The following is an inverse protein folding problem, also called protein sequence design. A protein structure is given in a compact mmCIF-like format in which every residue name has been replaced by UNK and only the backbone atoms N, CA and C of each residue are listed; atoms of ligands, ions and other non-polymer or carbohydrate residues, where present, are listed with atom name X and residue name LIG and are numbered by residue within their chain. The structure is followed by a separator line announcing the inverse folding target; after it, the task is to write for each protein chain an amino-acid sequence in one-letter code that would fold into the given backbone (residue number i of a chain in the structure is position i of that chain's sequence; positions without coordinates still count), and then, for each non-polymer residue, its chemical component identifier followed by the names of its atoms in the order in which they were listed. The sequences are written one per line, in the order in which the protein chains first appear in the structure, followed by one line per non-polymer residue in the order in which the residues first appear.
data_IF_753878616140
#
_entry.id   IF_753878616140
#
_cell.length_a   1.000
_cell.length_b   1.000
_cell.length_c   1.000
_cell.angle_alpha   90.00
_cell.angle_beta   90.00
_cell.angle_gamma   90.00
#
_symmetry.space_group_name_H-M   'P 1'
#
loop_
_entity.id
_entity.type
_entity.pdbx_description
1 polymer ?
#
# COMPACT_ATOMS: atom_id res chain seq x y z
N UNK A 1 -64.24 29.39 18.45
CA UNK A 1 -63.79 30.24 17.75
C UNK A 1 -62.68 31.14 18.28
N UNK A 2 -62.52 31.82 19.59
CA UNK A 2 -61.74 32.12 20.91
C UNK A 2 -60.98 31.30 20.57
N UNK A 3 -60.67 30.17 20.61
CA UNK A 3 -59.63 28.79 21.15
C UNK A 3 -58.55 28.83 19.50
N UNK A 4 -59.56 29.04 18.36
CA UNK A 4 -58.53 28.52 16.95
C UNK A 4 -58.13 29.83 16.83
N UNK A 5 -57.72 30.82 17.39
CA UNK A 5 -57.34 32.73 17.50
C UNK A 5 -56.47 32.52 18.32
N UNK A 6 -56.61 31.83 19.46
CA UNK A 6 -55.79 31.81 20.42
C UNK A 6 -54.28 30.40 19.83
N UNK A 7 -54.87 29.71 19.25
CA UNK A 7 -53.57 28.80 18.90
C UNK A 7 -52.85 29.08 17.71
N UNK A 8 -54.18 29.99 16.60
CA UNK A 8 -52.68 31.11 15.22
C UNK A 8 -51.69 31.65 15.51
N UNK A 9 -52.01 31.91 17.19
CA UNK A 9 -51.49 33.43 17.45
C UNK A 9 -50.29 33.22 18.19
N UNK A 10 -50.62 31.87 19.00
CA UNK A 10 -49.40 31.20 19.51
C UNK A 10 -48.38 30.23 18.61
N UNK A 11 -48.93 29.84 17.61
CA UNK A 11 -48.39 29.23 16.57
C UNK A 11 -47.10 30.29 15.34
N UNK A 12 -48.07 31.58 15.24
CA UNK A 12 -47.27 32.81 14.91
C UNK A 12 -46.52 33.18 15.52
N UNK A 13 -46.07 33.27 17.08
CA UNK A 13 -45.84 33.46 18.15
C UNK A 13 -44.26 32.62 18.14
N UNK A 14 -44.71 31.47 18.05
CA UNK A 14 -43.97 30.51 17.99
C UNK A 14 -42.78 30.22 16.80
N UNK A 15 -43.33 30.95 15.45
CA UNK A 15 -42.97 30.84 14.39
C UNK A 15 -41.97 31.95 14.71
N UNK A 16 -42.45 33.25 15.05
CA UNK A 16 -41.22 34.27 15.08
C UNK A 16 -40.34 34.54 15.84
N UNK A 17 -40.29 33.59 16.62
CA UNK A 17 -39.35 32.91 17.77
C UNK A 17 -38.36 32.73 17.16
N UNK A 18 -38.86 31.01 16.40
CA UNK A 18 -37.96 30.08 16.25
C UNK A 18 -37.21 31.23 14.47
N UNK A 19 -37.74 31.99 13.93
CA UNK A 19 -36.94 32.82 12.81
C UNK A 19 -35.47 33.59 13.53
N UNK A 20 -36.25 34.16 14.40
CA UNK A 20 -35.49 35.36 15.42
C UNK A 20 -34.22 34.12 15.71
N UNK A 21 -34.31 33.52 16.85
CA UNK A 21 -33.21 32.61 16.98
C UNK A 21 -32.37 31.98 15.90
N UNK A 22 -33.16 31.35 14.85
CA UNK A 22 -32.03 31.23 13.92
C UNK A 22 -31.36 32.01 12.94
N UNK A 23 -31.48 33.48 12.95
CA UNK A 23 -31.33 34.42 12.20
C UNK A 23 -29.67 34.41 13.60
N UNK A 24 -29.76 34.88 14.77
CA UNK A 24 -28.82 35.09 15.76
C UNK A 24 -27.92 33.88 15.86
N UNK A 25 -27.99 32.67 15.59
CA UNK A 25 -27.39 31.22 15.55
C UNK A 25 -26.23 31.50 14.29
N UNK A 26 -24.96 31.32 14.47
CA UNK A 26 -23.84 31.04 13.99
C UNK A 26 -24.39 30.75 12.03
N UNK A 27 -23.76 31.37 11.17
CA UNK A 27 -24.36 30.77 9.74
C UNK A 27 -23.15 29.81 8.98
N UNK A 28 -21.62 29.62 10.16
CA UNK A 28 -20.54 28.98 9.27
C UNK A 28 -20.35 27.94 11.06
N UNK A 29 -19.66 26.91 10.74
CA UNK A 29 -19.09 26.37 11.76
C UNK A 29 -17.64 25.76 11.39
N UNK A 30 -16.96 25.55 12.63
CA UNK A 30 -15.80 24.96 12.15
C UNK A 30 -15.21 24.24 13.30
N UNK A 31 -14.69 22.92 13.19
CA UNK A 31 -14.52 22.24 13.76
C UNK A 31 -12.67 21.45 13.93
N UNK A 32 -12.34 21.31 14.80
CA UNK A 32 -11.02 20.71 14.83
C UNK A 32 -10.45 20.07 16.32
N UNK A 33 -10.05 18.55 15.15
CA UNK A 33 -9.30 17.84 16.67
C UNK A 33 -8.26 17.25 15.79
N UNK A 34 -7.79 16.92 17.14
CA UNK A 34 -6.18 15.99 16.58
C UNK A 34 -5.66 14.77 17.34
N UNK A 35 -5.00 14.03 16.59
CA UNK A 35 -4.30 13.02 17.26
C UNK A 35 -2.98 13.11 16.71
N UNK A 36 -2.26 12.02 17.37
CA UNK A 36 -0.20 11.88 17.32
C UNK A 36 -0.39 10.54 16.96
N UNK A 37 0.86 10.04 16.13
CA UNK A 37 0.99 8.73 15.96
C UNK A 37 2.81 9.32 15.73
N UNK A 38 3.21 7.81 16.03
CA UNK A 38 4.65 7.80 15.99
C UNK A 38 5.18 7.03 14.49
N UNK A 39 4.51 7.01 14.19
CA UNK A 39 4.68 6.45 12.54
C UNK A 39 5.00 7.68 11.76
N UNK A 40 6.08 7.17 10.58
CA UNK A 40 6.93 7.96 10.00
C UNK A 40 5.93 9.32 8.95
N UNK A 41 6.02 10.62 8.97
CA UNK A 41 5.50 11.63 8.06
C UNK A 41 4.56 11.34 6.66
N UNK A 42 5.46 10.21 5.39
CA UNK A 42 5.41 10.04 4.40
C UNK A 42 4.15 8.58 4.84
N UNK A 43 3.98 7.97 5.69
CA UNK A 43 2.87 7.09 5.82
C UNK A 43 1.96 7.70 6.28
N UNK A 44 1.91 8.75 7.23
CA UNK A 44 0.38 9.45 7.73
C UNK A 44 0.03 10.16 6.28
N UNK A 45 1.24 10.82 5.69
CA UNK A 45 0.69 11.87 4.61
C UNK A 45 0.30 10.78 3.45
N UNK A 46 0.88 9.71 3.05
CA UNK A 46 0.66 9.32 1.93
C UNK A 46 -0.94 8.04 2.09
N UNK A 47 -1.76 8.04 3.19
CA UNK A 47 -2.79 7.49 4.14
C UNK A 47 -3.87 8.24 3.50
N UNK A 48 -3.84 9.22 4.40
CA UNK A 48 -4.23 10.25 4.27
C UNK A 48 -4.63 10.81 2.56
N UNK A 49 -3.51 11.16 2.05
CA UNK A 49 -3.77 11.50 0.36
C UNK A 49 -4.36 10.26 -0.94
N UNK A 50 -4.82 9.52 -0.63
CA UNK A 50 -5.48 8.38 -0.77
C UNK A 50 -6.73 8.05 -0.65
N UNK A 51 -7.69 9.01 -1.55
CA UNK A 51 -9.48 8.44 -0.99
C UNK A 51 -9.73 6.79 -0.74
N UNK A 52 -8.83 5.82 -1.63
CA UNK A 52 -8.87 4.07 -1.70
C UNK A 52 -9.30 4.19 0.07
N UNK A 53 -8.05 4.68 0.75
CA UNK A 53 -7.85 4.77 1.99
C UNK A 53 -8.97 5.45 3.31
N UNK A 54 -9.70 6.29 3.43
CA UNK A 54 -10.49 6.69 3.36
C UNK A 54 -11.68 5.86 4.28
N UNK A 55 -12.54 5.06 3.13
CA UNK A 55 -13.22 3.22 3.83
C UNK A 55 -12.54 2.94 5.39
N UNK A 56 -11.09 2.77 5.22
CA UNK A 56 -10.87 2.01 6.68
C UNK A 56 -10.57 2.67 8.09
N UNK A 57 -10.78 3.98 8.05
CA UNK A 57 -10.70 4.71 8.98
C UNK A 57 -11.61 5.97 8.82
N UNK A 58 -12.21 6.72 7.88
CA UNK A 58 -12.97 7.72 8.02
C UNK A 58 -14.77 7.04 8.49
N UNK A 59 -15.25 7.43 9.11
CA UNK A 59 -16.20 7.39 9.73
C UNK A 59 -17.98 8.03 9.41
N UNK A 60 -17.00 9.20 8.68
CA UNK A 60 -17.86 10.12 7.66
C UNK A 60 -18.50 9.62 6.41
N UNK A 61 -17.77 8.41 6.09
CA UNK A 61 -18.30 7.80 4.40
C UNK A 61 -18.55 6.38 4.59
N UNK A 62 -19.74 5.79 4.23
CA UNK A 62 -19.53 4.26 3.77
C UNK A 62 -18.37 3.51 4.11
N UNK A 63 -18.40 2.06 5.02
CA UNK A 63 -17.25 1.21 4.47
C UNK A 63 -17.05 -0.04 3.47
N UNK A 64 -18.08 -0.25 2.78
CA UNK A 64 -18.76 -1.10 1.85
C UNK A 64 -17.77 -0.69 0.46
N UNK A 65 -17.09 -1.93 0.09
CA UNK A 65 -16.35 -1.67 -1.32
C UNK A 65 -17.47 -1.33 -2.29
N UNK A 66 -18.63 -2.07 -2.60
CA UNK A 66 -19.89 -2.24 -3.31
C UNK A 66 -20.11 -0.93 -3.70
N UNK A 67 -20.80 0.08 -2.28
CA UNK A 67 -20.89 1.18 -2.36
C UNK A 67 -19.89 2.74 -3.06
N UNK A 68 -18.73 2.67 -3.09
CA UNK A 68 -17.65 3.50 -3.55
C UNK A 68 -17.19 3.01 -4.67
N UNK A 69 -16.67 4.35 -6.00
CA UNK A 69 -16.51 4.48 -6.88
C UNK A 69 -15.23 5.13 -6.79
N UNK A 70 -14.48 5.40 -7.54
CA UNK A 70 -13.06 5.93 -6.95
C UNK A 70 -12.98 6.61 -8.75
N UNK A 71 -12.28 7.76 -8.70
CA UNK A 71 -12.39 8.36 -9.80
C UNK A 71 -10.84 9.13 -9.88
N UNK A 72 -10.25 9.54 -11.18
CA UNK A 72 -9.40 11.20 -10.34
C UNK A 72 -7.89 10.62 -10.06
N UNK A 73 -7.47 11.68 -10.06
CA UNK A 73 -5.52 12.11 -9.19
C UNK A 73 -4.84 11.31 -9.63
N UNK A 74 -3.36 10.69 -9.41
CA UNK A 74 -2.61 10.43 -9.77
C UNK A 74 -3.10 8.53 -9.60
N UNK A 75 -1.82 7.40 -9.80
CA UNK A 75 -2.29 6.39 -9.69
C UNK A 75 -2.33 6.08 -8.33
N UNK A 76 -3.51 5.15 -8.35
CA UNK A 76 -4.43 4.54 -6.97
C UNK A 76 -5.15 5.68 -6.06
N UNK A 77 -5.53 6.79 -6.87
CA UNK A 77 -6.23 7.96 -6.41
C UNK A 77 -5.50 8.47 -5.68
N UNK A 78 -4.75 9.16 -6.04
CA UNK A 78 -3.76 10.04 -4.52
C UNK A 78 -3.74 11.48 -5.22
N UNK A 79 -3.81 12.45 -4.48
CA UNK A 79 -3.53 13.97 -4.27
C UNK A 79 -5.07 14.43 -5.28
N UNK A 80 -4.39 15.72 -5.44
CA UNK A 80 -5.42 16.94 -6.20
C UNK A 80 -6.28 16.40 -7.60
N UNK A 81 -7.62 16.20 -7.35
CA UNK A 81 -8.52 15.69 -8.53
C UNK A 81 -8.80 14.06 -7.97
N UNK A 82 -8.32 13.18 -6.66
CA UNK A 82 -8.46 12.40 -6.43
C UNK A 82 -10.07 12.16 -5.93
N UNK A 83 -10.76 10.82 -6.01
CA UNK A 83 -12.56 11.65 -5.47
C UNK A 83 -12.71 10.01 -5.41
N UNK A 84 -13.82 9.86 -4.53
CA UNK A 84 -14.52 8.94 -3.76
C UNK A 84 -15.99 9.44 -3.76
N UNK A 85 -16.56 8.91 -4.80
CA UNK A 85 -18.12 9.14 -4.81
C UNK A 85 -19.06 7.70 -3.87
N UNK A 86 -19.66 7.99 -3.20
CA UNK A 86 -20.86 7.33 -2.69
C UNK A 86 -22.20 6.91 -2.92
N UNK A 87 -22.78 5.84 -3.13
CA UNK A 87 -24.04 5.77 -3.02
C UNK A 87 -24.97 4.41 -1.94
N UNK A 88 -25.11 4.97 -0.99
CA UNK A 88 -25.47 3.64 0.04
C UNK A 88 -27.34 3.85 0.43
N UNK A 89 -27.50 2.54 0.32
CA UNK A 89 -28.90 2.24 0.76
C UNK A 89 -29.47 2.68 2.16
N UNK A 90 -28.25 3.17 2.98
CA UNK A 90 -28.68 3.59 4.47
C UNK A 90 -28.25 4.88 4.59
N UNK A 91 -29.45 5.25 4.85
CA UNK A 91 -29.75 6.87 4.88
C UNK A 91 -28.95 7.32 5.75
N UNK A 92 -28.11 7.32 6.10
CA UNK A 92 -27.30 7.78 7.77
C UNK A 92 -26.16 8.09 5.98
N UNK A 93 -25.55 7.87 5.10
CA UNK A 93 -24.73 7.96 4.07
C UNK A 93 -25.42 9.14 2.86
N UNK A 94 -26.58 7.65 2.36
CA UNK A 94 -27.17 8.14 1.05
C UNK A 94 -26.20 8.15 0.00
N UNK A 95 -26.14 9.68 -0.72
CA UNK A 95 -25.20 10.19 -1.85
C UNK A 95 -24.70 10.77 -1.61
N UNK A 96 -23.01 10.88 -1.76
CA UNK A 96 -22.62 11.76 -1.72
C UNK A 96 -20.98 11.22 -2.22
N UNK A 97 -19.87 12.64 -2.46
CA UNK A 97 -18.34 12.63 -2.66
C UNK A 97 -17.61 13.32 -1.71
N UNK A 98 -16.35 12.65 -1.59
CA UNK A 98 -15.31 13.36 -1.18
C UNK A 98 -13.98 13.50 -2.10
N UNK A 99 -13.25 14.90 -2.67
CA UNK A 99 -12.59 15.04 -3.34
C UNK A 99 -11.67 15.85 -2.98
N UNK A 100 -10.42 15.40 -3.02
CA UNK A 100 -8.55 16.19 -3.01
C UNK A 100 -8.64 17.45 -3.19
N UNK A 101 -8.77 18.55 -2.99
CA UNK A 101 -8.66 19.66 -3.95
C UNK A 101 -7.39 20.65 -3.93
N UNK A 102 -6.74 19.84 -2.23
CA UNK A 102 -5.01 20.23 -2.57
C UNK A 102 -4.24 19.37 -1.06
N UNK A 103 -2.97 18.84 -1.92
CA UNK A 103 -2.44 18.14 -1.70
C UNK A 103 -0.34 18.56 -1.34
N UNK A 104 -0.51 18.78 -0.17
CA UNK A 104 1.00 19.58 -0.48
C UNK A 104 1.84 18.85 0.29
N UNK A 105 2.93 17.64 -0.19
CA UNK A 105 3.70 16.84 0.16
C UNK A 105 4.49 17.46 1.43
N UNK A 106 4.94 17.04 2.66
CA UNK A 106 5.53 17.26 3.77
C UNK A 106 7.36 17.23 2.77
N UNK A 107 8.11 18.05 3.33
CA UNK A 107 9.61 18.28 2.51
C UNK A 107 10.39 17.54 3.94
N UNK A 108 11.55 17.75 3.98
CA UNK A 108 12.71 16.52 4.61
C UNK A 108 12.50 16.98 5.91
N UNK A 109 11.74 18.14 6.61
CA UNK A 109 11.93 18.53 8.03
C UNK A 109 10.50 19.21 7.87
N UNK A 110 9.61 19.12 7.21
CA UNK A 110 8.49 20.16 6.99
C UNK A 110 7.26 19.52 7.79
N UNK A 111 6.09 20.24 7.54
CA UNK A 111 4.61 19.21 7.61
C UNK A 111 3.82 19.24 6.44
N UNK A 112 2.44 18.32 6.42
CA UNK A 112 1.99 18.27 5.38
C UNK A 112 0.28 18.62 5.12
N UNK A 113 -0.35 19.17 4.22
CA UNK A 113 -1.31 19.25 3.90
C UNK A 113 -2.23 18.66 3.23
N UNK A 114 -3.56 18.11 3.37
CA UNK A 114 -4.07 18.13 2.51
C UNK A 114 -5.92 18.35 2.33
N UNK A 115 -6.13 18.97 1.60
CA UNK A 115 -7.63 19.42 1.46
C UNK A 115 -8.75 18.84 0.72
N UNK A 116 -9.35 18.21 1.58
CA UNK A 116 -10.88 18.02 0.82
C UNK A 116 -12.33 18.69 0.83
N UNK A 117 -13.01 18.45 -0.59
CA UNK A 117 -14.09 19.06 -0.85
C UNK A 117 -15.06 17.98 -0.63
N UNK A 118 -16.37 18.17 0.27
CA UNK A 118 -17.35 17.17 0.59
C UNK A 118 -18.72 17.71 -0.21
N UNK A 119 -19.13 17.05 -0.59
CA UNK A 119 -20.80 17.03 -0.91
C UNK A 119 -21.12 15.47 -0.11
N UNK A 120 -22.25 16.02 0.35
CA UNK A 120 -23.07 15.00 0.77
C UNK A 120 -24.64 15.04 1.22
N UNK A 121 -25.73 14.96 1.80
CA UNK A 121 -27.03 14.94 1.51
C UNK A 121 -27.03 15.68 3.26
N UNK A 122 -25.96 15.57 4.13
CA UNK A 122 -25.86 16.14 5.28
C UNK A 122 -26.58 18.27 5.34
N UNK A 123 -27.15 18.58 6.87
CA UNK A 123 -27.30 20.07 6.32
C UNK A 123 -26.54 21.04 6.19
N UNK A 124 -26.29 21.90 5.19
CA UNK A 124 -25.15 22.88 4.72
C UNK A 124 -24.47 22.43 3.70
N UNK A 125 -23.86 23.49 3.13
CA UNK A 125 -23.19 23.15 2.08
C UNK A 125 -21.32 23.96 2.00
N UNK A 126 -21.09 23.84 1.00
CA UNK A 126 -19.43 24.56 1.11
C UNK A 126 -18.56 24.01 2.46
N UNK A 127 -18.74 22.10 2.50
CA UNK A 127 -17.90 21.52 3.27
C UNK A 127 -16.70 21.38 2.58
N UNK A 128 -16.01 21.64 4.25
CA UNK A 128 -14.19 20.79 3.93
C UNK A 128 -13.87 20.88 4.61
N UNK A 129 -12.74 19.63 4.57
CA UNK A 129 -12.18 19.39 5.82
C UNK A 129 -10.34 19.14 5.47
N UNK A 130 -10.14 19.96 6.25
CA UNK A 130 -8.41 19.79 6.08
C UNK A 130 -7.58 19.53 6.92
N UNK A 131 -6.21 18.45 6.83
CA UNK A 131 -5.51 17.21 7.25
C UNK A 131 -4.29 18.36 7.13
N UNK A 132 -4.05 18.94 8.66
CA UNK A 132 -2.30 18.97 8.52
C UNK A 132 -1.65 18.12 9.32
N UNK A 133 -0.87 18.40 8.99
CA UNK A 133 0.07 17.15 9.55
C UNK A 133 1.73 18.32 9.76
N UNK A 134 1.99 17.97 11.09
CA UNK A 134 2.87 18.78 11.97
C UNK A 134 3.93 17.43 12.25
N UNK A 135 5.32 17.35 12.78
CA UNK A 135 6.38 17.13 13.49
C UNK A 135 5.96 17.55 14.71
N UNK A 136 5.98 16.03 15.91
CA UNK A 136 5.64 16.54 17.14
C UNK A 136 6.19 15.61 18.20
N UNK A 137 6.55 15.37 19.29
CA UNK A 137 7.04 14.82 20.15
C UNK A 137 8.20 15.23 20.42
N UNK A 138 9.15 14.50 21.45
CA UNK A 138 10.44 14.91 21.05
C UNK A 138 10.74 14.45 20.24
N UNK A 139 11.83 15.54 19.51
CA UNK A 139 12.40 15.56 18.33
C UNK A 139 12.12 15.26 17.19
N UNK A 140 11.14 15.61 17.21
CA UNK A 140 10.08 15.31 15.36
C UNK A 140 9.67 14.33 15.52
N UNK A 141 10.11 13.19 16.47
CA UNK A 141 9.53 11.63 15.53
C UNK A 141 8.04 11.24 15.43
N UNK A 142 7.43 11.62 16.37
CA UNK A 142 5.59 11.49 16.04
C UNK A 142 5.51 12.94 14.87
N UNK A 143 4.30 12.20 14.93
CA UNK A 143 3.40 13.50 13.80
C UNK A 143 2.21 13.51 14.52
N UNK A 144 2.19 15.01 14.48
CA UNK A 144 0.23 15.38 15.17
C UNK A 144 -0.38 15.71 13.78
N UNK A 145 -1.67 15.13 13.33
CA UNK A 145 -2.70 14.36 12.69
C UNK A 145 -3.83 15.70 12.82
N UNK A 146 -4.03 16.79 12.86
CA UNK A 146 -5.19 17.97 12.97
C UNK A 146 -5.71 17.93 11.58
N UNK A 147 -6.94 17.22 11.96
CA UNK A 147 -8.43 17.51 11.00
C UNK A 147 -9.17 18.64 11.50
N UNK A 148 -9.43 19.65 10.36
CA UNK A 148 -10.72 20.56 10.59
C UNK A 148 -11.98 19.89 9.94
N UNK A 149 -12.97 20.37 10.22
CA UNK A 149 -14.10 20.80 9.05
C UNK A 149 -14.89 21.68 9.29
N UNK A 150 -15.20 22.38 8.14
CA UNK A 150 -15.89 23.75 7.46
C UNK A 150 -17.03 23.28 7.42
N UNK A 151 -18.15 23.97 7.62
CA UNK A 151 -19.59 23.96 6.64
C UNK A 151 -20.35 25.17 6.93
N UNK A 152 -21.26 25.69 5.71
CA UNK A 152 -21.52 26.77 5.58
C UNK A 152 -23.13 26.85 5.82
N UNK A 153 -24.08 27.18 6.44
CA UNK A 153 -25.54 26.94 6.80
C UNK A 153 -26.29 28.24 6.09
N UNK A 154 -25.34 29.68 5.83
CA UNK A 154 -25.96 30.56 5.47
C UNK A 154 -27.53 30.80 5.81
N UNK A 155 -28.50 30.79 4.75
CA UNK A 155 -29.97 31.48 4.90
C UNK A 155 -30.13 29.91 5.29
N UNK A 156 -30.02 28.56 5.79
CA UNK A 156 -31.17 27.44 6.06
C UNK A 156 -30.82 27.47 7.11
N UNK A 157 -32.18 28.21 7.93
CA UNK A 157 -32.21 28.15 9.43
C UNK A 157 -32.43 27.04 9.99
N UNK A 158 -33.21 26.15 9.63
CA UNK A 158 -33.16 24.69 10.06
C UNK A 158 -31.27 24.26 10.04
N UNK A 159 -31.24 24.15 9.33
CA UNK A 159 -29.30 23.71 9.06
C UNK A 159 -28.70 24.54 10.12
N UNK A 160 -28.83 26.02 10.57
CA UNK A 160 -28.19 27.21 11.40
C UNK A 160 -28.72 25.57 13.15
N UNK A 161 -29.93 25.85 13.13
CA UNK A 161 -30.36 25.12 14.64
C UNK A 161 -29.45 23.68 14.74
N UNK A 162 -29.93 22.91 13.33
CA UNK A 162 -28.60 21.38 13.91
C UNK A 162 -27.51 21.65 13.46
N UNK A 163 -26.88 22.65 13.43
CA UNK A 163 -25.40 23.12 12.91
C UNK A 163 -24.98 23.11 14.67
N UNK A 164 -25.50 23.59 15.84
CA UNK A 164 -25.49 23.64 17.24
C UNK A 164 -25.30 22.20 17.55
N UNK A 165 -25.93 20.71 16.89
CA UNK A 165 -25.26 19.75 17.24
C UNK A 165 -23.86 18.81 16.47
N UNK A 166 -23.46 19.71 15.67
CA UNK A 166 -22.64 19.16 14.40
C UNK A 166 -21.32 18.40 15.32
N UNK A 167 -20.81 19.59 16.35
CA UNK A 167 -19.75 19.30 17.07
C UNK A 167 -19.93 17.74 17.70
N UNK A 168 -20.97 17.68 18.27
CA UNK A 168 -21.20 16.41 19.17
C UNK A 168 -21.47 14.93 17.88
N UNK A 169 -21.90 15.22 16.75
CA UNK A 169 -22.47 13.91 15.58
C UNK A 169 -21.27 13.95 15.06
N UNK A 170 -20.25 15.27 14.03
CA UNK A 170 -19.47 15.17 13.21
C UNK A 170 -18.08 14.92 14.18
N UNK A 171 -18.10 16.24 15.25
CA UNK A 171 -16.74 16.27 15.88
C UNK A 171 -16.60 14.63 16.74
N UNK A 172 -17.44 13.94 17.60
CA UNK A 172 -17.23 12.95 17.84
C UNK A 172 -16.54 11.72 16.52
N UNK A 173 -17.29 12.08 15.77
CA UNK A 173 -17.13 10.95 14.21
C UNK A 173 -15.52 11.16 13.65
N UNK A 174 -15.21 12.57 13.70
CA UNK A 174 -14.25 13.02 13.60
C UNK A 174 -13.01 12.43 14.48
N UNK A 175 -13.07 12.76 15.69
CA UNK A 175 -12.05 12.22 16.41
C UNK A 175 -12.27 10.43 16.67
N UNK A 176 -13.04 10.23 16.78
CA UNK A 176 -13.28 8.56 16.07
C UNK A 176 -12.28 7.82 15.22
N UNK A 177 -12.36 8.72 13.50
CA UNK A 177 -11.67 8.36 12.73
C UNK A 177 -10.23 8.57 13.14
N UNK A 178 -9.81 9.94 13.39
CA UNK A 178 -8.38 10.10 13.90
C UNK A 178 -8.18 8.57 14.44
N UNK A 179 -8.68 8.41 15.62
CA UNK A 179 -7.89 7.05 16.55
C UNK A 179 -8.36 6.02 15.68
N UNK A 180 -9.40 5.54 14.84
CA UNK A 180 -9.40 4.44 13.82
C UNK A 180 -8.28 4.82 12.78
N UNK A 181 -7.85 6.02 12.23
CA UNK A 181 -6.16 6.36 11.56
C UNK A 181 -5.09 5.87 12.38
N UNK A 182 -5.03 6.10 13.77
CA UNK A 182 -3.60 5.92 14.36
C UNK A 182 -3.26 4.40 14.58
N UNK A 183 -4.74 3.85 15.26
CA UNK A 183 -5.08 2.20 15.05
C UNK A 183 -3.70 1.41 14.16
N UNK A 184 -4.91 1.99 12.66
CA UNK A 184 -4.70 1.15 10.97
C UNK A 184 -3.15 1.95 10.88
N UNK A 185 -2.39 2.90 11.21
CA UNK A 185 -1.24 3.27 11.09
C UNK A 185 -0.32 2.48 12.09
N UNK A 186 -0.53 2.15 12.86
CA UNK A 186 0.16 1.32 13.85
C UNK A 186 0.53 -0.01 13.38
N UNK A 187 -0.15 -0.58 12.27
CA UNK A 187 -0.10 -2.02 11.68
C UNK A 187 0.92 -1.67 10.63
N UNK A 188 1.31 -0.40 9.82
CA UNK A 188 2.20 -0.50 9.01
C UNK A 188 3.67 -0.26 9.28
N UNK A 189 4.54 -1.03 9.03
CA UNK A 189 6.33 -0.80 9.52
C UNK A 189 6.81 0.30 9.15
N UNK A 190 7.32 1.33 10.07
CA UNK A 190 7.44 1.80 10.44
C UNK A 190 8.89 2.61 9.51
N UNK A 191 8.80 2.22 8.31
CA UNK A 191 9.68 2.42 7.59
C UNK A 191 9.69 3.37 6.53
N UNK A 192 10.65 4.83 5.97
CA UNK A 192 10.30 5.64 5.23
C UNK A 192 10.52 5.00 3.98
N UNK A 193 9.87 5.31 3.01
CA UNK A 193 10.45 4.56 1.69
C UNK A 193 10.51 5.56 0.32
N UNK A 194 10.22 6.64 1.04
CA UNK A 194 10.43 8.07 0.21
C UNK A 194 11.44 8.93 0.99
N UNK A 195 12.81 8.05 1.53
CA UNK A 195 13.42 9.12 1.71
C UNK A 195 14.50 9.80 0.46
N UNK A 196 14.63 11.32 0.94
CA UNK A 196 15.56 11.64 -0.07
C UNK A 196 17.26 11.28 -0.38
N UNK A 197 17.73 10.57 -1.50
CA UNK A 197 18.77 10.17 -1.70
C UNK A 197 18.73 8.72 -1.61
N UNK A 198 17.36 7.87 -1.39
CA UNK A 198 17.27 6.52 -1.15
C UNK A 198 17.32 6.12 -3.01
N UNK A 199 17.73 4.35 -2.49
CA UNK A 199 18.58 4.16 -4.17
C UNK A 199 17.07 2.77 -4.09
N UNK A 200 16.45 2.95 -3.29
CA UNK A 200 15.05 2.32 -3.65
C UNK A 200 13.85 2.65 -4.13
N UNK A 201 13.69 2.94 -5.25
CA UNK A 201 13.33 3.24 -6.90
C UNK A 201 12.00 2.41 -7.07
N UNK A 202 11.03 3.24 -8.16
CA UNK A 202 10.10 2.76 -8.93
C UNK A 202 9.05 1.62 -8.14
N UNK A 203 8.45 2.42 -6.84
CA UNK A 203 7.33 1.35 -6.33
C UNK A 203 6.44 1.35 -6.47
N UNK A 204 5.96 0.34 -7.42
CA UNK A 204 4.51 0.47 -8.28
C UNK A 204 4.01 -1.04 -7.70
N UNK A 205 2.64 -1.47 -8.18
CA UNK A 205 2.33 -2.65 -8.41
C UNK A 205 2.33 -3.26 -9.79
N UNK A 206 2.80 -4.14 -10.23
CA UNK A 206 2.96 -5.13 -10.74
C UNK A 206 2.09 -6.34 -10.97
N UNK A 207 1.47 -6.43 -12.41
CA UNK A 207 0.95 -7.95 -13.03
C UNK A 207 2.35 -8.66 -13.16
N UNK A 208 2.36 -10.10 -11.93
CA UNK A 208 3.36 -10.78 -12.56
C UNK A 208 2.30 -12.17 -13.56
N UNK A 209 2.93 -12.54 -14.57
CA UNK A 209 2.29 -13.58 -14.75
C UNK A 209 2.32 -15.19 -14.34
N UNK A 210 1.86 -15.73 -14.46
CA UNK A 210 2.39 -17.34 -14.27
C UNK A 210 3.78 -17.59 -14.32
N UNK A 211 4.25 -18.26 -13.38
CA UNK A 211 6.09 -18.87 -13.57
C UNK A 211 6.04 -20.37 -12.91
N UNK A 212 7.10 -20.80 -13.28
CA UNK A 212 7.38 -22.06 -13.17
C UNK A 212 8.84 -21.74 -12.73
N UNK A 213 9.04 -22.47 -11.04
CA UNK A 213 10.03 -22.20 -10.30
C UNK A 213 11.18 -23.70 -9.86
N UNK A 214 12.25 -23.69 -9.90
CA UNK A 214 12.71 -24.45 -8.97
C UNK A 214 13.73 -23.80 -7.73
N UNK A 215 13.38 -24.33 -6.64
CA UNK A 215 13.63 -23.98 -5.62
C UNK A 215 14.12 -24.88 -4.54
N UNK A 216 14.88 -24.34 -3.38
CA UNK A 216 16.11 -25.43 -2.41
C UNK A 216 16.07 -24.56 -1.43
N UNK A 217 15.44 -25.37 -0.04
CA UNK A 217 15.56 -24.20 1.37
C UNK A 217 16.70 -24.42 1.55
N UNK A 218 17.59 -23.19 1.62
CA UNK A 218 18.75 -23.20 1.76
C UNK A 218 18.44 -23.49 3.51
N UNK A 219 17.60 -23.34 4.20
CA UNK A 219 17.60 -23.18 6.08
C UNK A 219 18.63 -21.92 6.54
N UNK A 220 19.09 -22.21 7.21
CA UNK A 220 18.87 -21.10 8.56
C UNK A 220 20.49 -21.29 8.26
N UNK A 221 20.84 -19.74 7.58
CA UNK A 221 22.87 -19.86 7.18
C UNK A 221 23.47 -18.76 8.21
N UNK A 222 24.72 -18.60 8.85
CA UNK A 222 24.95 -17.59 9.62
C UNK A 222 25.08 -16.83 8.77
N UNK A 223 25.17 -15.39 9.16
CA UNK A 223 24.90 -14.12 8.56
C UNK A 223 26.47 -13.60 8.05
N UNK A 224 27.09 -14.49 7.64
CA UNK A 224 28.25 -14.09 7.01
C UNK A 224 28.22 -14.02 5.44
N UNK A 225 28.83 -12.73 5.02
CA UNK A 225 28.51 -12.77 3.37
C UNK A 225 29.03 -14.31 2.74
N UNK A 226 30.55 -14.11 3.08
CA UNK A 226 30.97 -15.70 2.42
C UNK A 226 30.11 -16.63 2.40
N UNK A 227 29.51 -17.16 3.49
CA UNK A 227 29.05 -18.34 4.32
C UNK A 227 27.20 -18.54 3.00
N UNK A 228 26.94 -16.92 2.91
CA UNK A 228 25.71 -16.65 2.44
C UNK A 228 26.06 -16.97 1.13
N UNK A 229 26.90 -16.37 0.20
CA UNK A 229 27.07 -16.42 -1.05
C UNK A 229 27.52 -18.11 -1.46
N UNK A 230 28.27 -18.87 -0.45
CA UNK A 230 28.39 -20.28 -0.41
C UNK A 230 27.50 -20.99 -0.89
N UNK A 231 26.57 -20.96 0.04
CA UNK A 231 25.37 -21.53 0.47
C UNK A 231 24.27 -21.36 -0.95
N UNK A 232 24.48 -20.17 -1.66
CA UNK A 232 23.64 -19.75 -2.69
C UNK A 232 23.98 -20.68 -3.55
N UNK A 233 25.15 -19.89 -4.37
CA UNK A 233 26.49 -20.99 -4.77
C UNK A 233 25.85 -22.18 -5.11
N UNK A 234 26.35 -23.20 -3.74
CA UNK A 234 25.35 -24.57 -4.05
C UNK A 234 24.24 -25.10 -4.25
N UNK A 235 23.20 -23.87 -3.64
CA UNK A 235 21.63 -24.74 -3.85
C UNK A 235 21.59 -24.55 -5.49
N UNK A 236 22.23 -23.46 -6.13
CA UNK A 236 22.17 -22.95 -7.71
C UNK A 236 22.85 -24.42 -8.71
N UNK A 237 24.00 -24.78 -8.07
CA UNK A 237 24.25 -25.83 -8.75
C UNK A 237 23.28 -27.26 -8.47
N UNK A 238 22.74 -27.27 -7.79
CA UNK A 238 21.29 -28.25 -7.55
C UNK A 238 20.50 -28.01 -8.14
N UNK A 239 20.15 -26.96 -8.50
CA UNK A 239 18.98 -26.31 -9.70
C UNK A 239 19.40 -27.31 -10.87
N UNK A 240 20.54 -26.07 -11.15
CA UNK A 240 21.46 -26.45 -12.41
C UNK A 240 20.92 -28.09 -12.97
N UNK A 241 21.46 -28.96 -12.41
CA UNK A 241 21.44 -29.96 -12.61
C UNK A 241 19.69 -30.74 -12.84
N UNK A 242 19.16 -30.18 -12.18
CA UNK A 242 17.51 -30.56 -12.28
C UNK A 242 17.54 -29.92 -13.76
N UNK A 243 17.58 -28.71 -13.93
CA UNK A 243 17.60 -27.96 -14.81
C UNK A 243 17.96 -28.51 -16.17
N UNK A 244 18.87 -29.16 -16.17
CA UNK A 244 19.92 -29.49 -17.66
C UNK A 244 19.09 -31.04 -17.50
N UNK A 245 18.61 -32.17 -16.59
CA UNK A 245 18.29 -33.38 -16.92
C UNK A 245 16.88 -32.99 -17.04
N UNK A 246 16.39 -32.41 -16.73
CA UNK A 246 15.06 -31.57 -17.06
C UNK A 246 14.71 -31.11 -18.56
N UNK A 247 15.71 -30.88 -19.24
CA UNK A 247 15.59 -30.10 -20.68
C UNK A 247 15.18 -28.74 -20.10
N UNK A 248 15.35 -27.92 -19.27
CA UNK A 248 14.96 -27.10 -18.88
C UNK A 248 15.74 -25.60 -19.31
N UNK A 249 15.54 -24.26 -19.03
CA UNK A 249 16.73 -23.49 -18.70
C UNK A 249 15.91 -22.46 -17.94
N UNK A 250 16.48 -21.19 -17.58
CA UNK A 250 16.66 -20.46 -16.80
C UNK A 250 15.64 -18.96 -17.84
N UNK A 251 14.15 -18.81 -17.29
CA UNK A 251 13.61 -17.96 -17.42
C UNK A 251 13.55 -16.64 -16.72
N UNK A 252 14.62 -16.27 -16.12
CA UNK A 252 14.84 -14.94 -15.59
C UNK A 252 15.87 -15.31 -14.43
N UNK A 253 16.37 -13.76 -13.81
CA UNK A 253 17.64 -13.97 -13.02
C UNK A 253 17.34 -14.69 -11.57
N UNK A 254 18.38 -15.28 -10.88
CA UNK A 254 18.41 -15.94 -9.35
C UNK A 254 17.35 -15.01 -8.39
N UNK A 255 16.16 -15.83 -8.09
CA UNK A 255 15.33 -15.40 -6.82
C UNK A 255 15.97 -16.21 -5.34
N UNK A 256 16.00 -14.84 -4.53
CA UNK A 256 16.06 -15.36 -3.09
C UNK A 256 14.50 -14.98 -2.35
N UNK A 257 14.37 -15.64 -1.89
CA UNK A 257 13.21 -15.86 -1.17
C UNK A 257 13.08 -15.91 0.41
N UNK A 258 12.99 -14.62 0.87
CA UNK A 258 13.24 -14.76 2.56
C UNK A 258 12.00 -15.01 3.37
N UNK A 259 12.68 -15.74 4.76
CA UNK A 259 12.13 -16.22 5.90
C UNK A 259 12.47 -15.05 6.89
N UNK A 260 13.32 -15.00 7.55
CA UNK A 260 13.75 -14.10 8.27
C UNK A 260 14.74 -13.58 8.25
N UNK A 261 15.14 -12.68 8.15
CA UNK A 261 16.65 -12.15 8.09
C UNK A 261 17.21 -11.37 9.41
N UNK A 262 17.53 -12.42 10.88
CA UNK A 262 17.87 -12.18 11.82
C UNK A 262 19.26 -11.62 12.16
N UNK A 263 19.92 -11.02 12.80
CA UNK A 263 21.33 -10.71 13.85
C UNK A 263 22.54 -11.52 13.48
N UNK A 264 21.85 -13.32 13.69
CA UNK A 264 23.04 -13.97 13.37
C UNK A 264 22.94 -14.76 12.35
N UNK A 265 21.91 -15.19 11.80
CA UNK A 265 21.27 -16.14 11.20
C UNK A 265 20.38 -15.42 9.73
N UNK A 266 20.69 -16.30 8.73
CA UNK A 266 19.79 -15.64 7.65
C UNK A 266 18.94 -16.80 7.26
N UNK A 267 17.74 -16.77 7.32
CA UNK A 267 17.01 -17.89 6.54
C UNK A 267 16.13 -17.68 4.89
N UNK A 268 16.54 -18.56 4.52
CA UNK A 268 16.12 -18.19 3.14
C UNK A 268 16.03 -19.48 2.09
N UNK A 269 15.28 -19.44 0.73
CA UNK A 269 15.44 -20.20 0.12
C UNK A 269 15.65 -19.87 -1.15
N UNK A 270 16.39 -20.35 -2.34
CA UNK A 270 17.00 -19.82 -3.70
C UNK A 270 16.26 -20.81 -4.99
N UNK A 271 15.73 -20.15 -5.69
CA UNK A 271 14.75 -20.31 -6.42
C UNK A 271 15.41 -20.13 -8.24
N UNK A 272 14.81 -20.31 -8.73
CA UNK A 272 15.39 -20.11 -10.54
C UNK A 272 13.70 -20.06 -11.16
N UNK A 273 13.33 -19.30 -11.64
CA UNK A 273 12.71 -18.92 -12.82
C UNK A 273 12.68 -19.93 -14.12
N UNK A 274 12.25 -21.12 -14.65
CA UNK A 274 12.57 -21.96 -15.52
C UNK A 274 11.20 -21.89 -16.40
N UNK A 275 12.02 -22.67 -17.68
CA UNK A 275 10.95 -23.42 -18.90
C UNK A 275 11.42 -23.84 -19.66
N UNK A 276 10.66 -24.42 -20.31
CA UNK A 276 11.14 -25.61 -21.51
C UNK A 276 12.50 -24.58 -22.24
N UNK A 277 13.36 -25.29 -22.84
CA UNK A 277 14.01 -25.22 -23.73
C UNK A 277 13.80 -25.14 -25.35
N UNK A 278 13.89 -23.81 -25.63
CA UNK A 278 13.27 -23.37 -27.29
C UNK A 278 14.44 -24.53 -27.83
N UNK A 279 13.87 -25.08 -28.85
CA UNK A 279 14.42 -25.57 -29.73
C UNK A 279 15.11 -27.00 -29.30
N UNK A 280 14.66 -28.02 -28.59
CA UNK A 280 14.96 -29.49 -28.31
C UNK A 280 14.54 -30.36 -29.40
N UNK A 281 15.62 -30.26 -30.17
CA UNK A 281 15.76 -31.44 -30.85
C UNK A 281 15.59 -32.31 -29.91
N UNK A 282 14.84 -33.85 -30.69
CA UNK A 282 14.52 -35.31 -30.03
C UNK A 282 16.19 -35.84 -29.33
N UNK A 283 16.51 -36.23 -28.59
CA UNK A 283 17.28 -36.97 -27.25
C UNK A 283 17.79 -37.63 -28.38
N UNK A 284 18.95 -37.25 -29.30
CA UNK A 284 19.92 -38.13 -29.50
C UNK A 284 20.70 -39.03 -28.60
N UNK A 285 20.64 -40.24 -28.90
CA UNK A 285 21.10 -41.49 -28.78
C UNK A 285 22.77 -41.19 -28.76
N UNK A 286 23.37 -41.25 -27.39
CA UNK A 286 24.65 -41.64 -27.43
C UNK A 286 25.40 -40.53 -28.36
N UNK A 287 25.92 -39.85 -28.90
CA UNK A 287 27.47 -39.63 -29.64
C UNK A 287 27.14 -38.05 -29.51
N UNK A 288 28.77 -37.71 -29.09
CA UNK A 288 29.12 -36.39 -28.83
C UNK A 288 28.33 -35.42 -28.03
N UNK A 289 29.33 -36.11 -26.62
CA UNK A 289 29.61 -35.16 -25.50
C UNK A 289 30.48 -34.07 -25.10
N UNK A 290 31.46 -33.78 -26.43
CA UNK A 290 32.25 -33.08 -26.54
C UNK A 290 32.19 -31.78 -26.60
N UNK A 291 31.10 -30.84 -26.87
CA UNK A 291 31.18 -29.60 -27.33
C UNK A 291 30.33 -29.00 -26.07
N UNK A 292 30.99 -28.11 -25.19
CA UNK A 292 30.36 -27.44 -24.17
C UNK A 292 29.27 -26.47 -24.90
N UNK A 293 27.86 -26.89 -24.25
CA UNK A 293 26.74 -25.63 -24.61
C UNK A 293 27.26 -24.44 -24.25
N UNK A 294 27.31 -23.29 -25.19
CA UNK A 294 27.30 -22.09 -24.69
C UNK A 294 27.26 -21.42 -23.25
N UNK A 295 27.89 -20.72 -22.45
CA UNK A 295 27.08 -20.44 -20.67
C UNK A 295 25.75 -19.51 -21.54
N UNK A 296 24.09 -20.21 -21.15
CA UNK A 296 23.15 -19.61 -21.05
C UNK A 296 23.39 -18.79 -20.08
N UNK A 297 23.31 -17.15 -20.26
CA UNK A 297 22.90 -16.02 -19.42
C UNK A 297 21.34 -16.18 -18.78
N UNK A 298 21.35 -16.02 -18.04
CA UNK A 298 19.74 -15.71 -17.71
C UNK A 298 19.36 -15.19 -18.14
N UNK A 299 18.03 -14.32 -18.69
CA UNK A 299 17.69 -13.20 -19.11
C UNK A 299 16.97 -12.31 -18.35
N UNK A 300 17.46 -11.18 -18.40
CA UNK A 300 17.20 -9.94 -17.21
C UNK A 300 15.75 -9.96 -16.83
N UNK A 301 14.89 -10.32 -17.44
CA UNK A 301 13.39 -10.36 -16.94
C UNK A 301 12.92 -11.63 -16.47
N UNK A 302 12.03 -11.50 -15.96
CA UNK A 302 11.08 -13.27 -15.88
C UNK A 302 10.46 -13.64 -17.50
N UNK A 303 10.02 -14.75 -18.13
CA UNK A 303 9.38 -14.98 -18.98
C UNK A 303 7.98 -15.54 -18.15
N UNK A 304 6.63 -15.55 -18.74
CA UNK A 304 5.99 -16.32 -18.40
C UNK A 304 5.79 -17.60 -18.42
N UNK A 305 4.91 -18.24 -17.65
CA UNK A 305 5.27 -20.06 -18.02
C UNK A 305 3.82 -20.19 -18.66
N UNK A 306 4.22 -21.10 -19.78
CA UNK A 306 3.17 -21.78 -20.20
C UNK A 306 1.74 -23.28 -20.00
N UNK A 307 2.46 -23.11 -18.67
CA UNK A 307 1.94 -24.09 -17.89
C UNK A 307 2.55 -25.12 -17.04
N UNK A 308 2.37 -25.70 -16.35
CA UNK A 308 2.70 -26.27 -15.43
C UNK A 308 3.61 -27.60 -16.32
N UNK A 309 4.78 -27.48 -15.45
CA UNK A 309 5.90 -28.42 -16.13
C UNK A 309 5.85 -30.10 -15.38
N UNK A 310 6.39 -30.69 -15.91
CA UNK A 310 6.50 -32.38 -15.64
C UNK A 310 7.95 -32.22 -15.34
N UNK A 311 8.53 -31.79 -13.74
CA UNK A 311 9.81 -32.01 -13.50
C UNK A 311 10.15 -33.33 -12.70
N UNK A 312 11.24 -34.11 -12.70
CA UNK A 312 11.47 -35.03 -12.06
C UNK A 312 12.73 -34.35 -10.98
N UNK A 313 12.39 -34.88 -9.81
CA UNK A 313 13.64 -34.34 -8.97
C UNK A 313 13.77 -34.97 -7.82
N UNK A 314 13.09 -36.34 -7.98
CA UNK A 314 13.52 -37.13 -7.09
C UNK A 314 15.33 -37.55 -6.87
N UNK A 315 15.65 -38.13 -5.56
CA UNK A 315 16.50 -38.03 -4.98
C UNK A 315 17.60 -36.61 -4.63
N UNK A 316 16.93 -35.17 -4.95
CA UNK A 316 17.42 -33.81 -5.14
C UNK A 316 17.11 -33.18 -4.20
N UNK A 317 17.37 -32.10 -3.54
CA UNK A 317 16.95 -31.11 -2.92
C UNK A 317 15.94 -30.20 -3.38
N UNK A 318 16.16 -30.22 -4.36
CA UNK A 318 14.67 -28.98 -5.63
C UNK A 318 13.43 -29.52 -5.18
N UNK A 319 12.45 -28.12 -5.11
CA UNK A 319 11.49 -28.19 -5.16
C UNK A 319 10.60 -27.88 -6.59
N UNK A 320 9.71 -28.49 -7.34
CA UNK A 320 9.21 -27.81 -8.23
C UNK A 320 8.12 -26.98 -7.69
N UNK A 321 7.79 -25.43 -8.20
CA UNK A 321 6.31 -25.06 -7.64
C UNK A 321 6.35 -24.16 -9.21
N UNK A 322 4.61 -24.38 -9.29
CA UNK A 322 4.11 -24.05 -10.40
C UNK A 322 3.64 -22.48 -9.12
N UNK A 323 3.25 -21.10 -9.87
CA UNK A 323 2.95 -20.16 -9.30
C UNK A 323 1.78 -19.47 -10.45
N UNK A 324 0.55 -18.98 -10.07
CA UNK A 324 -0.16 -18.80 -11.02
C UNK A 324 0.12 -17.15 -11.31
N UNK A 325 -0.43 -16.94 -12.16
CA UNK A 325 -0.45 -14.78 -12.15
C UNK A 325 -1.45 -14.38 -11.26
N UNK A 326 -0.23 -13.35 -10.48
CA UNK A 326 -0.76 -12.49 -9.48
C UNK A 326 0.13 -11.01 -9.58
N UNK A 327 -1.03 -10.21 -8.30
CA UNK A 327 -0.36 -8.80 -8.02
C UNK A 327 0.88 -8.91 -7.08
N UNK A 328 1.72 -8.06 -7.32
CA UNK A 328 2.53 -8.02 -6.15
C UNK A 328 2.74 -6.17 -6.40
N UNK A 329 3.29 -5.79 -5.18
CA UNK A 329 3.96 -5.00 -4.99
C UNK A 329 5.23 -5.14 -5.35
N UNK A 330 6.15 -4.01 -6.02
CA UNK A 330 7.47 -4.27 -6.72
C UNK A 330 8.29 -2.98 -6.74
N UNK A 331 9.64 -2.90 -6.47
CA UNK A 331 10.08 -1.60 -6.94
C UNK A 331 11.71 -2.28 -6.73
N UNK A 332 12.72 -1.26 -7.44
CA UNK A 332 13.82 -1.64 -7.94
C UNK A 332 15.00 -0.98 -6.64
N UNK A 333 16.13 -1.75 -6.23
CA UNK A 333 16.63 -0.97 -5.79
C UNK A 333 18.24 -1.62 -5.68
N UNK A 334 19.57 -0.63 -5.32
CA UNK A 334 20.81 -0.76 -5.93
C UNK A 334 21.78 -0.90 -5.03
N UNK A 335 22.68 -1.62 -4.43
CA UNK A 335 23.15 -1.46 -3.36
C UNK A 335 23.70 -2.76 -2.77
N UNK A 336 23.72 -3.12 -1.31
CA UNK A 336 24.37 -4.09 -1.07
C UNK A 336 23.19 -5.42 -0.13
N UNK A 337 23.45 -6.15 -0.40
CA UNK A 337 21.94 -7.40 -0.14
C UNK A 337 22.31 -7.26 1.25
N UNK A 338 22.92 -6.94 2.30
CA UNK A 338 22.42 -6.55 3.51
C UNK A 338 21.66 -5.26 4.48
N UNK A 339 21.32 -4.68 3.06
CA UNK A 339 20.28 -3.55 3.35
C UNK A 339 18.58 -3.92 3.18
N UNK A 340 18.79 -4.70 1.96
CA UNK A 340 17.34 -5.80 1.49
C UNK A 340 16.56 -5.86 2.57
N UNK A 341 16.95 -6.16 4.12
CA UNK A 341 15.89 -6.40 5.21
C UNK A 341 14.92 -4.58 5.01
N UNK A 342 15.99 -3.42 5.30
CA UNK A 342 14.66 -2.18 5.44
C UNK A 342 14.74 -2.20 4.00
N UNK A 343 14.89 -2.94 2.85
CA UNK A 343 13.94 -2.57 1.31
C UNK A 343 12.92 -2.77 1.10
N UNK A 344 13.04 -4.37 1.93
CA UNK A 344 11.67 -5.28 1.97
C UNK A 344 10.48 -4.54 2.95
N UNK A 345 10.90 -4.10 4.04
CA UNK A 345 10.23 -3.72 5.07
C UNK A 345 9.88 -2.41 4.30
N UNK A 346 10.22 -1.65 3.66
CA UNK A 346 10.34 -0.49 3.14
C UNK A 346 8.75 -0.66 1.77
N UNK A 347 9.01 -1.34 1.25
CA UNK A 347 7.74 -1.83 -0.10
C UNK A 347 6.84 -2.53 0.78
N UNK A 348 6.95 -3.10 1.81
CA UNK A 348 5.72 -3.53 2.65
C UNK A 348 5.03 -2.20 3.32
N UNK A 349 5.34 -1.08 4.08
CA UNK A 349 5.66 -0.16 4.56
C UNK A 349 4.23 0.46 3.11
N UNK A 350 4.79 0.68 2.23
CA UNK A 350 3.99 1.75 1.01
C UNK A 350 3.13 0.88 0.50
N UNK A 351 3.27 -0.89 0.53
CA UNK A 351 1.82 -1.72 0.33
C UNK A 351 0.75 -1.31 0.90
N UNK A 352 1.18 -1.56 2.41
CA UNK A 352 -0.32 -1.12 3.28
C UNK A 352 -0.26 -0.19 3.62
N UNK A 353 0.71 1.14 3.53
CA UNK A 353 -0.02 2.58 3.09
C UNK A 353 -1.11 2.80 1.71
N UNK A 354 -1.02 2.01 0.48
CA UNK A 354 -1.45 2.45 -0.01
C UNK A 354 -3.07 1.23 -0.79
N UNK A 355 -3.18 0.78 0.80
CA UNK A 355 -4.19 -0.01 0.99
C UNK A 355 -4.28 -1.65 0.53
N UNK A 356 -2.87 -2.54 0.24
CA UNK A 356 -2.89 -3.42 -0.08
C UNK A 356 -2.46 -4.42 0.99
N UNK A 357 -2.89 -5.59 1.10
CA UNK A 357 -2.49 -6.67 2.19
C UNK A 357 -1.74 -7.62 1.35
N UNK A 358 -0.41 -7.45 2.39
CA UNK A 358 0.92 -8.52 1.48
C UNK A 358 0.13 -9.71 2.45
N UNK A 359 0.66 -10.98 1.06
CA UNK A 359 0.65 -11.90 1.11
C UNK A 359 2.42 -12.55 1.14
N UNK A 360 1.81 -14.09 1.41
CA UNK A 360 3.44 -14.91 1.36
C UNK A 360 4.81 -14.14 1.69
N UNK A 361 5.97 -14.92 1.20
CA UNK A 361 7.15 -14.49 1.48
C UNK A 361 8.01 -13.66 1.06
N UNK A 362 8.37 -12.18 1.24
CA UNK A 362 9.68 -11.12 -0.11
C UNK A 362 10.12 -12.14 -0.62
N UNK A 363 10.49 -11.77 -2.11
CA UNK A 363 11.72 -12.14 -2.69
C UNK A 363 11.92 -10.76 -3.33
N UNK A 364 13.41 -11.61 -3.81
CA UNK A 364 14.61 -10.64 -5.13
C UNK A 364 14.80 -11.19 -5.79
N UNK A 365 14.50 -10.70 -7.12
CA UNK A 365 15.70 -11.30 -8.47
C UNK A 365 16.81 -10.41 -8.31
N UNK A 366 18.21 -11.21 -8.27
CA UNK A 366 19.29 -10.69 -8.25
C UNK A 366 19.79 -10.67 -9.61
N UNK A 367 19.96 -9.34 -10.53
CA UNK A 367 20.12 -8.76 -11.64
C UNK A 367 21.68 -9.15 -11.73
N UNK A 368 22.53 -8.66 -11.67
CA UNK A 368 23.64 -8.53 -11.28
C UNK A 368 24.65 -10.55 -11.15
N UNK A 369 23.50 -11.16 -10.26
CA UNK A 369 24.28 -12.42 -10.20
C UNK A 369 24.40 -11.77 -9.26
N UNK A 370 24.94 -13.12 -8.42
CA UNK A 370 25.65 -13.57 -7.04
C UNK A 370 26.44 -12.82 -6.30
N UNK A 371 27.50 -13.01 -7.13
CA UNK A 371 28.97 -11.90 -6.71
C UNK A 371 28.76 -10.33 -6.38
N UNK A 372 28.18 -10.04 -7.44
CA UNK A 372 27.92 -8.05 -7.81
C UNK A 372 26.42 -8.10 -6.50
N UNK A 373 25.91 -8.99 -6.13
CA UNK A 373 25.07 -8.72 -4.85
C UNK A 373 25.64 -8.47 -3.73
N UNK A 374 26.71 -8.58 -3.16
CA UNK A 374 27.24 -8.49 -2.33
C UNK A 374 28.27 -7.13 -2.44
N UNK A 375 28.17 -6.22 -3.42
CA UNK A 375 28.81 -4.97 -3.48
C UNK A 375 27.83 -3.72 -3.83
N UNK A 376 28.64 -2.60 -3.50
CA UNK A 376 27.54 -1.49 -3.90
C UNK A 376 26.70 -1.52 -5.40
N UNK A 377 27.38 -2.23 -6.02
CA UNK A 377 26.43 -2.13 -7.50
C UNK A 377 25.44 -3.46 -7.45
N UNK A 378 25.51 -4.24 -6.56
CA UNK A 378 24.11 -5.16 -6.30
C UNK A 378 23.25 -4.75 -6.84
N UNK A 379 22.50 -5.51 -8.22
CA UNK A 379 20.86 -4.80 -8.66
C UNK A 379 19.77 -5.93 -7.83
N UNK A 380 18.75 -5.44 -7.34
CA UNK A 380 17.54 -6.27 -7.25
C UNK A 380 16.58 -5.47 -7.97
N UNK A 381 15.26 -6.75 -8.30
CA UNK A 381 13.96 -6.16 -8.23
C UNK A 381 13.57 -7.10 -6.95
N UNK A 382 12.87 -5.98 -6.39
CA UNK A 382 12.25 -6.33 -4.68
C UNK A 382 10.78 -6.78 -5.03
N UNK A 383 9.99 -7.75 -4.52
CA UNK A 383 8.23 -7.94 -4.59
C UNK A 383 7.95 -8.80 -3.61
N UNK A 384 6.65 -8.12 -3.37
CA UNK A 384 5.61 -8.61 -1.88
C UNK A 384 4.20 -9.15 -2.92
N UNK A 385 4.04 -10.24 -2.38
CA UNK A 385 2.13 -10.81 -3.29
C UNK A 385 1.82 -9.59 -2.16
N UNK A 386 0.66 -9.23 -3.25
CA UNK A 386 -0.75 -8.36 -2.78
C UNK A 386 -1.75 -9.05 -3.07
N UNK A 387 -3.13 -8.39 -1.87
CA UNK A 387 -4.12 -8.70 -2.55
C UNK A 387 -4.87 -7.35 -2.67
#
# INVERSE_FOLDING_TARGET
MTRLLEFLIALALVLALFLVVGLVLPSKRHLEESSETNRRMTIVFDTINNVRRLKDWNLLIPTKPSELTYSGGGEGHTGVGARVDFNSADDRWGKGHWEITESVAPGATGGGKIAYNIEDATPGGDKKTVFTLEPAGKNGRNVKVTQSYDVSYGWNLFGRFNGMYVSRHVGDSVKASLSKLTNMLATVPNFDYRIEGSKLTGLKVVELPAEDLLLVKAGNIDRNNEVIKASIKANQEWIKRVMESNGLEAAGPVRIITTDFGTEKYAFDVAQPVRKRSGAAPKTTDADKSKPAPPITPPATTTASTGPLKVSVSGTPVEYVHLDARRAASASYTGYMAELDAVRNSLRAWAMTNGYEVADRPYESWKGGVDESFTATGAFDVFWAIK
#
